data_IF_337154939792
#
_entry.id   IF_337154939792
#
_cell.length_a   1.000
_cell.length_b   1.000
_cell.length_c   1.000
_cell.angle_alpha   90.00
_cell.angle_beta   90.00
_cell.angle_gamma   90.00
#
_symmetry.space_group_name_H-M   'P 1'
#
loop_
_entity.id
_entity.type
_entity.pdbx_description
1 polymer ?
#
# COMPACT_ATOMS: atom_id res chain seq x y z
N UNK A 1 7.10 -12.12 16.62
CA UNK A 1 7.00 -12.26 15.18
C UNK A 1 8.17 -11.04 14.60
N UNK A 2 8.75 -10.08 15.49
CA UNK A 2 9.49 -8.81 14.92
C UNK A 2 10.95 -9.37 14.72
N UNK A 3 11.12 -10.37 15.30
CA UNK A 3 12.69 -11.32 15.33
C UNK A 3 12.97 -11.48 13.66
N UNK A 4 11.90 -12.02 12.94
CA UNK A 4 12.53 -12.64 12.04
C UNK A 4 12.26 -11.35 10.58
N UNK A 5 11.63 -10.19 11.00
CA UNK A 5 11.66 -8.80 10.23
C UNK A 5 12.86 -8.59 10.56
N UNK A 6 13.56 -7.76 11.98
CA UNK A 6 14.92 -7.71 11.86
C UNK A 6 15.21 -8.71 11.16
N UNK A 7 15.60 -9.81 11.38
CA UNK A 7 16.83 -11.03 10.55
C UNK A 7 17.04 -10.68 8.59
N UNK A 8 15.43 -11.05 8.63
CA UNK A 8 15.43 -10.03 7.37
C UNK A 8 16.00 -8.66 7.15
N UNK A 9 16.02 -7.45 7.83
CA UNK A 9 16.57 -6.94 7.22
C UNK A 9 18.01 -6.90 7.58
N UNK A 10 18.61 -6.98 8.45
CA UNK A 10 20.08 -7.37 9.03
C UNK A 10 20.55 -8.68 7.90
N UNK A 11 20.00 -9.14 7.51
CA UNK A 11 21.03 -10.65 7.16
C UNK A 11 20.65 -10.30 4.99
N UNK A 12 19.26 -9.58 4.93
CA UNK A 12 18.90 -9.54 3.50
C UNK A 12 19.53 -8.33 3.00
N UNK A 13 19.75 -6.92 4.15
CA UNK A 13 20.27 -5.60 3.83
C UNK A 13 18.79 -4.94 2.79
N UNK A 14 19.45 -4.72 1.64
CA UNK A 14 18.21 -4.11 0.67
C UNK A 14 17.09 -4.72 0.13
N UNK A 15 17.55 -5.88 -0.18
CA UNK A 15 16.73 -7.37 -0.64
C UNK A 15 15.84 -7.62 0.33
N UNK A 16 16.14 -7.28 1.90
CA UNK A 16 15.07 -7.77 2.81
C UNK A 16 14.66 -6.94 2.72
N UNK A 17 14.53 -5.75 2.79
CA UNK A 17 13.18 -4.23 2.67
C UNK A 17 12.54 -4.87 1.50
N UNK A 18 13.26 -4.91 0.23
CA UNK A 18 12.37 -4.39 -1.05
C UNK A 18 11.62 -5.86 -1.05
N UNK A 19 12.05 -6.98 -0.74
CA UNK A 19 10.26 -8.42 -0.27
C UNK A 19 9.92 -8.18 0.75
N UNK A 20 9.98 -7.16 1.90
CA UNK A 20 9.51 -7.25 3.23
C UNK A 20 7.80 -6.01 2.64
N UNK A 21 8.60 -4.95 2.06
CA UNK A 21 7.97 -3.92 1.22
C UNK A 21 6.93 -4.56 0.25
N UNK A 22 7.07 -5.53 -0.65
CA UNK A 22 6.45 -6.09 -1.51
C UNK A 22 5.58 -6.98 -0.60
N UNK A 23 5.68 -7.64 0.30
CA UNK A 23 4.88 -8.64 1.44
C UNK A 23 3.40 -7.60 2.14
N UNK A 24 4.45 -6.91 2.66
CA UNK A 24 3.19 -5.94 3.37
C UNK A 24 2.37 -5.34 2.48
N UNK A 25 2.47 -4.93 1.41
CA UNK A 25 1.83 -4.16 0.77
C UNK A 25 0.58 -5.39 -0.13
N UNK A 26 1.19 -7.08 -0.45
CA UNK A 26 0.47 -8.05 -0.64
C UNK A 26 -0.50 -8.45 0.59
N UNK A 27 0.24 -8.38 1.64
CA UNK A 27 -0.22 -9.15 2.92
C UNK A 27 -0.32 -7.63 4.21
N UNK A 28 -0.83 -7.60 4.27
CA UNK A 28 -1.23 -5.66 5.04
C UNK A 28 -0.84 -6.20 6.84
N UNK A 29 -0.34 -7.27 7.56
CA UNK A 29 -0.35 -7.22 8.63
C UNK A 29 1.12 -6.94 8.72
N UNK A 30 1.90 -6.67 8.58
CA UNK A 30 3.53 -5.76 8.66
C UNK A 30 3.38 -4.12 8.48
N UNK A 31 3.15 -3.68 9.18
CA UNK A 31 2.73 -1.77 8.96
C UNK A 31 4.45 -1.51 8.01
N UNK A 32 4.32 -0.90 6.98
CA UNK A 32 5.62 -0.30 6.60
C UNK A 32 6.29 0.65 7.12
N UNK A 33 5.38 1.16 8.11
CA UNK A 33 6.20 2.37 8.73
C UNK A 33 7.24 1.34 10.33
N UNK A 34 6.95 0.30 10.10
CA UNK A 34 7.98 -0.37 10.92
C UNK A 34 9.17 -0.82 9.98
N UNK A 35 8.96 -1.13 8.40
CA UNK A 35 10.07 -1.62 7.87
C UNK A 35 10.87 -0.71 7.21
N UNK A 36 10.38 0.60 7.11
CA UNK A 36 10.61 1.90 6.56
C UNK A 36 11.59 2.63 8.08
N UNK A 37 10.92 2.51 9.50
CA UNK A 37 11.43 3.20 10.05
C UNK A 37 12.56 2.33 10.69
N UNK A 38 12.81 0.93 10.73
CA UNK A 38 13.62 0.15 11.08
C UNK A 38 15.16 0.55 10.38
N UNK A 39 14.41 0.57 9.23
CA UNK A 39 15.62 1.18 8.28
C UNK A 39 16.44 1.95 7.90
N UNK A 40 15.40 3.25 8.51
CA UNK A 40 16.12 4.77 8.48
C UNK A 40 16.74 4.68 10.26
N UNK A 41 16.41 4.04 11.04
CA UNK A 41 17.64 3.76 12.18
C UNK A 41 18.67 3.02 11.57
N UNK A 42 18.43 2.25 11.33
CA UNK A 42 20.15 1.52 10.09
C UNK A 42 21.08 2.24 9.70
N UNK A 43 20.37 3.41 8.89
CA UNK A 43 20.92 4.16 8.28
C UNK A 43 21.53 5.03 9.19
N UNK A 44 21.03 5.81 10.44
CA UNK A 44 21.17 6.19 11.38
C UNK A 44 22.26 6.31 12.25
N UNK A 45 22.55 4.40 12.37
CA UNK A 45 23.68 3.89 12.82
C UNK A 45 24.78 3.73 11.99
N UNK A 46 24.64 4.46 10.96
CA UNK A 46 25.37 4.05 9.57
C UNK A 46 25.86 2.98 8.90
N UNK A 47 24.86 1.62 9.21
CA UNK A 47 24.74 0.00 8.91
C UNK A 47 24.17 0.33 7.30
N UNK A 48 23.49 1.31 6.58
CA UNK A 48 22.79 1.04 5.19
C UNK A 48 23.30 2.74 4.89
N UNK A 49 22.38 2.84 3.38
CA UNK A 49 22.77 4.14 2.92
C UNK A 49 21.29 4.23 2.70
N UNK A 50 21.21 5.95 2.74
CA UNK A 50 19.41 6.44 2.44
C UNK A 50 18.91 6.12 1.25
N UNK A 51 19.57 6.09 0.35
CA UNK A 51 19.45 6.01 -1.35
C UNK A 51 18.78 5.11 -1.53
N UNK A 52 19.45 3.84 -0.92
CA UNK A 52 19.53 2.51 -1.84
C UNK A 52 18.77 2.15 -0.46
N UNK A 53 17.88 2.51 0.57
CA UNK A 53 16.58 2.62 1.05
C UNK A 53 15.55 2.84 1.09
N UNK A 54 15.63 3.79 0.39
CA UNK A 54 14.35 4.95 -0.40
C UNK A 54 14.17 3.79 -1.59
N UNK A 55 15.24 3.63 -2.38
CA UNK A 55 15.23 2.81 -3.43
C UNK A 55 14.26 1.54 -3.41
N UNK A 56 14.94 0.58 -2.57
CA UNK A 56 14.47 -0.71 -2.41
C UNK A 56 12.93 -0.47 -2.10
N UNK A 57 12.98 0.35 -0.44
CA UNK A 57 11.53 0.79 0.06
C UNK A 57 10.67 1.29 -1.32
N UNK A 58 10.46 2.11 -2.31
CA UNK A 58 9.82 2.83 -3.26
C UNK A 58 9.29 1.50 -4.36
N UNK A 59 10.38 0.98 -5.06
CA UNK A 59 10.30 -0.33 -5.52
C UNK A 59 9.45 -1.18 -4.97
N UNK A 60 9.69 -1.83 -4.01
CA UNK A 60 8.98 -2.64 -2.81
C UNK A 60 7.08 -2.54 -3.09
N UNK A 61 7.30 -1.25 -2.59
CA UNK A 61 5.87 -0.65 -2.62
C UNK A 61 4.95 -0.83 -3.99
N UNK A 62 5.66 0.20 -5.01
CA UNK A 62 5.38 0.05 -6.19
C UNK A 62 4.65 -1.25 -6.52
N UNK A 63 6.12 -2.45 -6.64
CA UNK A 63 4.78 -3.77 -7.30
C UNK A 63 4.04 -4.43 -6.28
N UNK A 64 4.10 -4.15 -5.00
CA UNK A 64 3.06 -5.26 -4.26
C UNK A 64 2.17 -4.15 -4.28
N UNK A 65 1.56 -2.82 -4.66
CA UNK A 65 0.62 -1.91 -4.64
C UNK A 65 0.26 -2.30 -6.70
N UNK A 66 1.14 -2.43 -7.61
CA UNK A 66 0.74 -2.91 -9.09
C UNK A 66 0.07 -4.42 -9.05
N UNK A 67 0.12 -5.27 -7.88
CA UNK A 67 -0.04 -6.29 -7.66
C UNK A 67 -1.50 -5.86 -7.77
N UNK A 68 -2.20 -5.60 -6.81
CA UNK A 68 -3.19 -5.30 -6.28
C UNK A 68 -4.06 -4.55 -7.84
N UNK A 69 -3.63 -3.49 -8.23
CA UNK A 69 -4.19 -2.87 -9.50
C UNK A 69 -4.25 -4.23 -10.10
N UNK A 70 -3.35 -5.00 -10.97
CA UNK A 70 -3.40 -6.09 -12.02
C UNK A 70 -5.09 -6.59 -11.36
N UNK A 71 -4.94 -7.24 -10.13
CA UNK A 71 -6.19 -7.99 -9.95
C UNK A 71 -7.41 -7.38 -9.86
N UNK A 72 -7.37 -6.06 -9.48
CA UNK A 72 -8.75 -5.39 -10.12
C UNK A 72 -8.80 -4.77 -11.39
N UNK A 73 -8.05 -5.18 -12.34
CA UNK A 73 -8.00 -4.55 -13.82
C UNK A 73 -8.65 -5.67 -14.17
N UNK A 74 -7.66 -7.33 -14.34
CA UNK A 74 -8.08 -8.47 -14.55
C UNK A 74 -10.01 -9.21 -13.95
N UNK A 75 -10.69 -8.34 -12.98
CA UNK A 75 -11.33 -8.66 -12.15
C UNK A 75 -12.55 -8.19 -13.02
N UNK A 76 -12.44 -6.71 -13.06
CA UNK A 76 -13.90 -5.63 -13.87
C UNK A 76 -14.52 -5.57 -13.08
N UNK A 77 -15.42 -4.89 -13.14
CA UNK A 77 -16.67 -3.83 -12.13
C UNK A 77 -17.60 -5.31 -12.30
N UNK A 78 -18.12 -5.75 -13.20
CA UNK A 78 -18.77 -7.15 -13.01
C UNK A 78 -18.75 -8.43 -12.54
N UNK A 79 -17.55 -8.90 -12.01
CA UNK A 79 -17.23 -9.36 -11.35
C UNK A 79 -16.66 -8.85 -9.92
N UNK A 80 -16.55 -7.74 -9.80
CA UNK A 80 -15.95 -7.55 -8.11
C UNK A 80 -18.35 -7.44 -7.16
N UNK A 81 -18.90 -7.23 -7.97
CA UNK A 81 -20.14 -7.09 -7.44
C UNK A 81 -20.46 -8.53 -6.59
N UNK A 82 -20.75 -9.52 -7.22
CA UNK A 82 -21.29 -10.60 -6.06
C UNK A 82 -19.41 -10.68 -5.04
N UNK A 83 -18.22 -10.49 -5.33
CA UNK A 83 -17.47 -10.82 -4.34
C UNK A 83 -17.88 -9.50 -3.33
N UNK A 84 -18.07 -8.64 -3.34
CA UNK A 84 -18.35 -7.76 -2.52
C UNK A 84 -19.64 -7.97 -1.92
N UNK A 85 -20.83 -8.57 -2.02
CA UNK A 85 -21.57 -9.00 -1.85
C UNK A 85 -21.46 -10.59 -0.71
N UNK A 86 -20.37 -11.43 -1.17
CA UNK A 86 -20.18 -12.26 -0.41
C UNK A 86 -19.27 -12.00 0.81
N UNK A 87 -18.75 -11.36 0.22
CA UNK A 87 -17.07 -11.29 1.51
C UNK A 87 -16.96 -9.75 1.76
N UNK A 88 -17.56 -8.58 1.48
CA UNK A 88 -17.87 -7.91 1.61
C UNK A 88 -17.60 -7.24 3.46
N UNK A 89 -18.32 -8.01 4.37
CA UNK A 89 -18.39 -8.17 5.21
C UNK A 89 -17.02 -8.17 6.48
N UNK A 90 -16.67 -9.20 5.58
CA UNK A 90 -14.72 -9.43 6.16
C UNK A 90 -13.39 -8.15 5.37
N UNK A 91 -14.13 -7.14 4.10
CA UNK A 91 -13.55 -6.37 4.32
C UNK A 91 -13.78 -5.28 4.74
N UNK A 92 -14.78 -5.07 5.70
CA UNK A 92 -15.88 -3.92 5.80
C UNK A 92 -16.30 -3.26 4.88
N UNK A 93 -16.55 -3.32 3.59
CA UNK A 93 -16.75 -2.98 2.14
C UNK A 93 -18.72 -2.69 1.90
N UNK A 94 -19.15 -2.00 1.57
CA UNK A 94 -20.50 -2.28 0.89
C UNK A 94 -20.17 -1.62 -0.69
N UNK A 95 -21.26 -2.07 -1.57
CA UNK A 95 -21.12 -1.45 -2.74
C UNK A 95 -21.41 -0.39 -2.98
N UNK A 96 -22.42 0.31 -1.90
CA UNK A 96 -21.63 2.06 -2.27
C UNK A 96 -20.49 2.83 -2.28
N UNK A 97 -19.98 1.85 -1.48
CA UNK A 97 -18.90 2.45 -1.16
C UNK A 97 -17.60 2.39 -2.69
N UNK A 98 -17.99 1.42 -3.34
CA UNK A 98 -17.24 0.97 -4.27
C UNK A 98 -17.99 2.11 -5.38
N UNK A 99 -19.54 2.50 -5.25
CA UNK A 99 -19.82 3.41 -6.25
C UNK A 99 -19.08 5.01 -6.06
N UNK A 100 -19.18 5.37 -4.75
CA UNK A 100 -18.33 6.40 -4.22
C UNK A 100 -17.19 6.50 -4.77
N UNK A 101 -16.62 5.20 -4.74
CA UNK A 101 -14.78 5.53 -5.13
C UNK A 101 -14.79 5.97 -6.22
N UNK A 102 -16.01 5.18 -7.65
CA UNK A 102 -15.98 5.14 -8.59
C UNK A 102 -16.37 7.15 -9.13
N UNK A 103 -17.29 6.83 -8.69
CA UNK A 103 -17.33 8.67 -8.84
C UNK A 103 -16.27 9.55 -8.69
N UNK A 104 -15.79 9.08 -6.93
CA UNK A 104 -14.22 9.98 -7.25
C UNK A 104 -13.18 9.82 -7.83
N UNK A 105 -12.87 9.09 -8.41
CA UNK A 105 -12.17 8.50 -9.40
C UNK A 105 -12.17 8.94 -10.54
N UNK A 106 -13.73 9.23 -10.86
CA UNK A 106 -14.28 9.93 -12.45
C UNK A 106 -14.57 11.17 -12.21
N UNK A 107 -14.17 12.14 -11.33
CA UNK A 107 -14.17 13.56 -10.87
C UNK A 107 -12.63 13.99 -11.16
N UNK A 108 -11.45 12.95 -9.68
CA UNK A 108 -9.88 13.31 -9.77
C UNK A 108 -9.58 12.50 -10.47
N UNK A 109 -9.79 11.28 -11.16
CA UNK A 109 -8.82 10.58 -11.73
C UNK A 109 -7.81 10.16 -10.75
N UNK A 110 -6.09 10.13 -11.07
CA UNK A 110 -5.07 10.15 -10.59
C UNK A 110 -4.93 10.35 -9.50
N UNK A 111 -5.43 11.70 -9.40
CA UNK A 111 -5.09 12.03 -7.92
C UNK A 111 -5.47 11.57 -6.99
N UNK A 112 -6.62 11.13 -7.02
CA UNK A 112 -7.09 9.58 -5.50
C UNK A 112 -5.99 9.16 -4.99
N UNK A 113 -5.46 7.89 -5.92
CA UNK A 113 -4.50 7.55 -5.63
C UNK A 113 -3.39 8.20 -5.11
N UNK A 114 -2.38 9.17 -6.00
CA UNK A 114 -1.70 9.90 -5.42
C UNK A 114 -2.07 10.50 -3.27
N UNK A 115 -3.20 11.10 -3.63
CA UNK A 115 -3.55 11.51 -2.22
C UNK A 115 -3.88 10.45 -1.24
N UNK A 116 -4.70 9.38 -1.42
CA UNK A 116 -4.79 8.35 -0.15
C UNK A 116 -3.19 7.07 -0.08
N UNK A 117 -2.24 7.78 -0.70
CA UNK A 117 -1.06 7.08 -0.51
C UNK A 117 -0.47 7.53 0.99
N UNK A 118 -1.06 8.92 1.49
CA UNK A 118 -0.68 9.35 2.77
C UNK A 118 -1.56 9.21 3.74
N UNK A 119 -2.74 8.55 3.60
CA UNK A 119 -3.32 7.54 4.56
C UNK A 119 -3.47 6.33 4.68
N UNK A 120 -2.95 6.19 5.87
CA UNK A 120 -1.89 4.04 6.69
C UNK A 120 -3.08 3.49 5.87
N UNK A 121 -4.67 3.65 6.02
CA UNK A 121 -5.40 2.29 5.91
C UNK A 121 -6.24 2.49 4.49
N UNK A 122 -5.48 3.66 4.31
CA UNK A 122 -6.14 3.29 2.48
C UNK A 122 -4.82 3.22 1.34
N UNK A 123 -3.87 3.53 1.60
CA UNK A 123 -2.90 3.37 0.78
C UNK A 123 -2.88 1.50 -0.42
N UNK A 124 -2.99 1.16 0.68
CA UNK A 124 -2.83 -0.26 -0.42
C UNK A 124 -4.46 -0.63 -0.62
N UNK A 125 -5.44 -0.61 -0.22
CA UNK A 125 -6.68 -0.68 -0.69
C UNK A 125 -6.94 -0.08 -1.64
N UNK A 126 -6.54 1.28 -2.05
CA UNK A 126 -6.97 2.69 -3.32
C UNK A 126 -6.40 1.89 -4.54
N UNK A 127 -5.74 0.30 -4.63
CA UNK A 127 -4.80 0.31 -5.67
C UNK A 127 -5.69 -0.79 -6.64
N UNK A 128 -6.86 -1.77 -5.65
CA UNK A 128 -7.70 -2.57 -6.18
C UNK A 128 -8.98 -1.81 -7.20
N UNK A 129 -9.19 -0.82 -6.58
CA UNK A 129 -10.35 0.13 -6.73
C UNK A 129 -9.78 1.12 -8.57
N UNK A 130 -8.29 1.11 -8.22
CA UNK A 130 -7.93 1.93 -9.24
C UNK A 130 -7.76 1.18 -10.70
N UNK A 131 -7.05 -0.15 -10.73
CA UNK A 131 -7.58 -0.93 -11.31
C UNK A 131 -8.98 -1.68 -12.11
N UNK A 132 -9.96 -1.43 -11.21
CA UNK A 132 -11.00 -1.81 -11.36
C UNK A 132 -12.10 -0.62 -12.88
N UNK A 133 -11.58 0.35 -11.69
CA UNK A 133 -12.09 1.66 -12.49
C UNK A 133 -11.29 2.04 -13.92
N UNK A 134 -10.42 1.46 -14.39
CA UNK A 134 -9.62 1.61 -15.31
C UNK A 134 -8.80 3.09 -15.59
N UNK A 135 -8.59 3.67 -14.38
CA UNK A 135 -8.10 5.11 -14.38
C UNK A 135 -8.72 5.84 -15.48
N UNK A 136 -9.63 6.31 -15.98
CA UNK A 136 -10.05 7.36 -16.93
C UNK A 136 -11.41 6.77 -17.99
N UNK A 137 -12.80 6.75 -17.49
CA UNK A 137 -13.38 6.39 -18.41
C UNK A 137 -13.44 7.49 -20.02
N UNK A 138 -12.61 6.69 -20.81
CA UNK A 138 -12.48 6.79 -22.36
C UNK A 138 -13.41 5.52 -22.28
N UNK A 139 -14.69 5.32 -22.21
CA UNK A 139 -15.65 4.60 -23.49
C UNK A 139 -15.10 4.54 -24.40
N UNK A 140 -14.83 2.96 -24.14
CA UNK A 140 -13.65 2.13 -25.49
C UNK A 140 -14.76 2.03 -26.56
N UNK A 141 -15.04 2.53 -27.03
CA UNK A 141 -16.32 1.93 -28.12
C UNK A 141 -14.64 0.88 -29.33
N UNK A 142 -15.59 -0.35 -28.99
CA UNK A 142 -14.32 -0.73 -29.49
C UNK A 142 -14.34 -0.68 -31.24
N UNK A 143 -13.11 -0.09 -31.83
CA UNK A 143 -12.68 0.11 -33.23
C UNK A 143 -11.12 -0.27 -32.82
N UNK A 144 -10.99 -1.66 -33.38
CA UNK A 144 -9.98 -1.93 -34.14
C UNK A 144 -8.61 -1.35 -34.54
N UNK A 145 -7.70 -0.62 -33.79
CA UNK A 145 -6.55 -0.52 -33.81
C UNK A 145 -5.35 -1.07 -33.09
N UNK A 146 -4.61 -1.76 -32.60
CA UNK A 146 -3.89 -2.90 -32.18
C UNK A 146 -2.36 -1.72 -31.27
N UNK A 147 -2.26 -0.68 -31.78
CA UNK A 147 -1.49 0.05 -31.78
C UNK A 147 -2.41 1.03 -30.74
N UNK A 148 -3.67 1.62 -31.20
CA UNK A 148 -4.29 2.54 -29.78
C UNK A 148 -4.80 1.71 -28.64
N UNK A 149 -4.52 0.41 -28.59
CA UNK A 149 -4.80 -0.21 -27.48
C UNK A 149 -3.90 -0.48 -26.55
N UNK A 150 -2.50 -1.16 -27.02
CA UNK A 150 -1.18 -0.61 -26.69
C UNK A 150 -0.64 0.59 -25.67
N UNK A 151 -1.33 1.74 -26.83
CA UNK A 151 -0.35 3.12 -26.25
C UNK A 151 -1.42 3.38 -25.31
N UNK A 152 -2.93 3.03 -24.76
CA UNK A 152 -3.89 3.40 -24.17
C UNK A 152 -3.70 2.37 -23.22
N UNK A 153 -3.15 1.40 -22.54
CA UNK A 153 -2.93 0.38 -21.81
C UNK A 153 -1.41 1.07 -21.13
N UNK A 154 -0.36 1.17 -22.03
CA UNK A 154 0.85 2.03 -21.35
C UNK A 154 0.30 3.59 -20.47
N UNK A 155 -0.35 3.97 -20.99
CA UNK A 155 -1.19 5.13 -20.82
C UNK A 155 -1.97 5.04 -19.31
N UNK A 156 -2.59 4.29 -19.32
CA UNK A 156 -3.51 3.81 -17.87
C UNK A 156 -2.02 2.86 -16.84
N UNK A 157 -1.48 2.47 -17.25
CA UNK A 157 -0.68 1.46 -16.13
C UNK A 157 0.51 2.56 -15.91
N UNK A 158 1.39 3.33 -16.98
CA UNK A 158 2.28 4.34 -16.37
C UNK A 158 1.92 5.35 -15.15
N UNK A 159 0.57 5.84 -16.21
CA UNK A 159 0.39 6.85 -14.85
C UNK A 159 -0.69 6.10 -13.63
N UNK A 160 -0.73 5.43 -13.46
CA UNK A 160 -0.75 4.54 -12.38
C UNK A 160 0.65 4.26 -11.63
N UNK A 161 1.62 3.44 -11.88
CA UNK A 161 2.65 3.47 -11.77
C UNK A 161 3.62 4.87 -11.30
N UNK A 162 3.47 6.22 -11.89
CA UNK A 162 4.23 7.25 -11.65
C UNK A 162 3.62 7.84 -10.50
N UNK A 163 1.71 7.89 -10.18
CA UNK A 163 1.51 8.59 -9.01
C UNK A 163 1.64 7.54 -8.01
N UNK A 164 1.88 6.05 -8.28
CA UNK A 164 1.68 5.38 -7.11
C UNK A 164 3.39 5.52 -6.30
N UNK A 165 4.46 5.88 -7.02
CA UNK A 165 5.85 5.49 -6.89
C UNK A 165 5.44 7.05 -6.11
N UNK A 166 5.30 8.47 -6.89
CA UNK A 166 5.24 9.38 -6.41
C UNK A 166 5.05 9.68 -5.06
N UNK A 167 3.64 9.28 -4.72
CA UNK A 167 2.62 9.24 -3.35
C UNK A 167 4.13 8.20 -2.77
N UNK A 168 4.40 6.72 -2.74
CA UNK A 168 4.82 6.03 -2.01
C UNK A 168 6.36 6.52 -1.26
N UNK A 169 6.93 7.29 -2.59
CA UNK A 169 8.48 7.61 -2.60
C UNK A 169 8.67 8.75 -1.17
N UNK A 170 7.58 9.55 -1.03
CA UNK A 170 7.29 10.53 -0.37
C UNK A 170 6.80 10.15 1.13
N UNK A 171 5.97 9.66 1.00
CA UNK A 171 5.75 8.46 2.40
C UNK A 171 7.00 7.61 2.95
N UNK A 172 7.48 7.18 1.85
CA UNK A 172 9.19 6.52 2.45
C UNK A 172 9.91 7.14 2.77
N UNK A 173 10.16 8.52 2.20
CA UNK A 173 11.12 9.27 2.57
C UNK A 173 10.66 10.05 4.37
N UNK A 174 9.32 10.13 4.51
CA UNK A 174 8.67 10.81 5.67
C UNK A 174 8.99 9.61 7.12
N UNK A 175 9.29 8.24 6.67
CA UNK A 175 9.28 6.93 7.47
C UNK A 175 10.74 6.69 7.59
N UNK A 176 11.27 7.00 6.13
CA UNK A 176 12.99 6.60 6.57
C UNK A 176 13.66 7.74 7.17
N UNK A 177 13.75 9.15 6.98
CA UNK A 177 13.71 10.09 8.32
C UNK A 177 13.22 10.13 9.60
N UNK A 178 12.46 9.64 9.72
CA UNK A 178 11.73 9.85 10.93
C UNK A 178 12.64 8.62 11.53
N UNK A 179 12.86 7.83 11.45
CA UNK A 179 13.56 6.24 11.45
C UNK A 179 14.76 6.92 11.91
N UNK A 180 15.52 7.47 10.84
CA UNK A 180 17.11 7.98 10.89
C UNK A 180 17.43 8.74 12.07
N UNK A 181 16.58 9.75 12.47
CA UNK A 181 16.73 10.57 13.80
C UNK A 181 16.55 10.43 14.77
N UNK A 182 15.81 9.09 14.81
CA UNK A 182 15.46 8.07 16.52
C UNK A 182 16.81 7.32 16.03
N UNK A 183 17.07 6.96 15.02
CA UNK A 183 18.29 5.76 15.13
C UNK A 183 19.34 7.20 15.99
N UNK A 184 19.79 8.47 15.59
CA UNK A 184 21.26 8.80 15.38
C UNK A 184 21.26 9.63 17.26
N UNK A 185 19.48 9.58 17.58
CA UNK A 185 19.34 10.28 19.01
C UNK A 185 19.45 9.34 19.95
N UNK A 186 19.09 8.04 19.79
CA UNK A 186 18.80 6.71 20.58
C UNK A 186 19.77 5.68 20.43
N UNK A 187 20.64 5.77 19.64
CA UNK A 187 22.14 4.62 19.46
C UNK A 187 22.11 4.17 20.25
N UNK A 188 21.99 2.90 20.95
CA UNK A 188 22.34 1.91 21.73
C UNK A 188 21.15 1.39 22.52
N UNK A 189 19.69 2.24 22.71
CA UNK A 189 18.45 1.90 23.68
C UNK A 189 17.41 1.08 22.76
N UNK A 190 17.71 1.54 21.81
CA UNK A 190 16.55 1.77 20.50
C UNK A 190 16.14 0.36 20.13
N UNK A 191 17.29 -0.51 20.15
CA UNK A 191 17.08 -1.66 19.57
C UNK A 191 16.35 -2.73 20.87
N UNK A 192 16.10 -2.11 22.13
CA UNK A 192 15.36 -3.23 23.13
C UNK A 192 13.88 -2.31 23.12
N UNK A 193 13.73 -1.21 22.60
CA UNK A 193 12.55 -0.95 22.45
C UNK A 193 11.73 -0.90 20.76
N UNK A 194 12.30 -1.65 20.06
CA UNK A 194 11.73 -1.67 18.78
C UNK A 194 10.99 -2.93 18.65
N UNK A 195 11.38 -4.21 19.53
CA UNK A 195 10.26 -5.04 20.10
C UNK A 195 8.86 -5.39 20.32
N UNK A 196 9.06 -4.45 21.50
CA UNK A 196 7.77 -3.81 22.29
C UNK A 196 6.81 -3.51 21.45
N UNK A 197 7.50 -2.35 21.14
CA UNK A 197 6.99 -1.07 20.07
C UNK A 197 5.81 -1.63 19.15
N UNK A 198 6.90 -2.62 18.12
CA UNK A 198 6.21 -3.26 16.89
C UNK A 198 4.77 -4.21 17.39
N UNK A 199 5.68 -4.87 18.13
CA UNK A 199 4.69 -5.80 18.85
C UNK A 199 3.07 -5.30 19.20
N UNK A 200 3.37 -3.91 19.68
CA UNK A 200 2.22 -3.55 20.29
C UNK A 200 1.41 -2.55 18.94
N UNK A 201 2.05 -2.41 18.35
CA UNK A 201 1.82 -1.66 16.97
C UNK A 201 0.72 -2.49 16.25
N UNK A 202 1.45 -4.09 16.17
CA UNK A 202 0.66 -4.87 15.28
C UNK A 202 -0.66 -5.99 15.77
N UNK A 203 -0.32 -5.76 17.58
CA UNK A 203 -1.51 -6.22 18.45
C UNK A 203 -2.73 -5.03 18.32
N UNK A 204 -2.58 -4.08 18.32
CA UNK A 204 -3.16 -2.70 18.04
C UNK A 204 -4.23 -2.86 16.81
N UNK A 205 -3.55 -2.92 15.79
CA UNK A 205 -4.00 -3.09 14.29
C UNK A 205 -4.91 -4.42 14.55
N UNK A 206 -4.84 -5.78 14.77
CA UNK A 206 -5.50 -6.79 14.62
C UNK A 206 -6.30 -6.37 15.71
N UNK A 207 -6.13 -6.09 17.17
CA UNK A 207 -7.70 -5.38 17.99
C UNK A 207 -8.42 -4.62 17.21
N UNK A 208 -7.82 -3.54 16.50
CA UNK A 208 -8.96 -2.36 16.10
C UNK A 208 -9.77 -3.44 14.51
N UNK A 209 -9.35 -4.30 13.73
CA UNK A 209 -9.54 -5.09 12.65
C UNK A 209 -10.87 -5.99 13.37
N UNK A 210 -10.13 -6.52 14.24
CA UNK A 210 -11.68 -7.62 14.94
C UNK A 210 -12.73 -6.71 15.55
N UNK A 211 -12.11 -5.09 15.98
CA UNK A 211 -13.52 -4.27 16.98
C UNK A 211 -14.09 -4.23 15.52
N UNK A 212 -13.81 -3.55 14.02
CA UNK A 212 -14.26 -3.47 13.58
C UNK A 212 -14.98 -4.27 12.64
N UNK A 213 -14.36 -5.10 12.41
CA UNK A 213 -15.27 -6.84 12.31
C UNK A 213 -16.97 -6.96 13.17
N UNK A 214 -16.78 -6.73 13.99
CA UNK A 214 -17.19 -7.23 15.13
C UNK A 214 -18.41 -6.33 15.24
N UNK A 215 -18.28 -4.96 14.73
CA UNK A 215 -19.18 -3.96 15.39
C UNK A 215 -19.80 -3.32 13.69
N UNK A 216 -19.09 -4.05 12.64
CA UNK A 216 -19.73 -3.82 11.28
C UNK A 216 -20.82 -4.37 10.94
N UNK A 217 -21.84 -3.08 10.75
CA UNK A 217 -23.28 -3.66 10.17
C UNK A 217 -23.51 -3.00 8.87
N UNK A 218 -24.52 -3.48 8.01
CA UNK A 218 -25.06 -2.69 7.03
C UNK A 218 -25.64 -1.40 7.29
N UNK A 219 -25.63 -0.62 6.35
CA UNK A 219 -25.57 0.60 6.73
C UNK A 219 -27.36 1.06 6.50
N UNK A 220 -27.64 -0.33 5.53
CA UNK A 220 -29.08 -0.20 5.42
C UNK A 220 -30.07 -0.54 7.18
N UNK A 221 -29.78 -1.30 7.47
CA UNK A 221 -29.87 -1.46 9.23
C UNK A 221 -29.80 -0.72 10.30
N UNK A 222 -28.74 0.76 9.51
CA UNK A 222 -28.70 2.11 11.14
C UNK A 222 -29.45 3.05 10.59
#
# INVERSE_FOLDING_TARGET
MTDWVLRLIDAGGYWGIFLLMILENVFPPIPSELIMGIGGIRVGQGRMAMEWLLLAGTLGTTIGNYFWYLVGHILGFGRLKPLVDRFGRWATLEWRDVEALDRLFGKYGQIVVFVFRFMPAFRTMISLPAGLFRMGHVRFQARTDVKRRALHFLNTHGRFLLFTTAGSFIWNVVLAYGGYFLGRRFSGEIDKWLGPITTACVVAAVVFYLYRLATWKPRAER
#
